data_IF_460358741336
#
_entry.id   IF_460358741336
#
_cell.length_a   1.000
_cell.length_b   1.000
_cell.length_c   1.000
_cell.angle_alpha   90.00
_cell.angle_beta   90.00
_cell.angle_gamma   90.00
#
_symmetry.space_group_name_H-M   'P 1'
#
loop_
_entity.id
_entity.type
_entity.pdbx_description
1 polymer ?
#
# COMPACT_ATOMS: atom_id res chain seq x y z
N UNK A 1 -36.34 12.03 43.10
CA UNK A 1 -34.76 12.41 42.98
C UNK A 1 -33.63 11.54 42.31
N UNK A 2 -34.61 10.02 41.78
CA UNK A 2 -33.54 8.79 41.64
C UNK A 2 -32.95 8.61 40.04
N UNK A 3 -34.12 9.23 39.26
CA UNK A 3 -34.11 8.51 37.72
C UNK A 3 -33.46 10.01 37.35
N UNK A 4 -32.77 10.66 37.75
CA UNK A 4 -31.80 11.80 36.94
C UNK A 4 -30.19 11.55 37.22
N UNK A 5 -29.72 10.35 38.33
CA UNK A 5 -28.69 9.86 38.30
C UNK A 5 -28.32 8.76 37.60
N UNK A 6 -29.49 7.87 37.37
CA UNK A 6 -28.63 6.95 36.37
C UNK A 6 -29.26 7.27 34.84
N UNK A 7 -29.57 8.02 34.74
CA UNK A 7 -29.66 8.48 33.17
C UNK A 7 -28.03 9.63 32.99
N UNK A 8 -27.34 10.21 33.68
CA UNK A 8 -26.23 11.15 33.81
C UNK A 8 -25.30 9.63 33.77
N UNK A 9 -24.95 8.48 34.63
CA UNK A 9 -23.89 7.72 34.51
C UNK A 9 -24.41 7.31 33.75
N UNK A 10 -25.45 6.46 32.64
CA UNK A 10 -25.69 5.71 31.52
C UNK A 10 -24.88 6.47 29.93
N UNK A 11 -25.14 7.96 30.24
CA UNK A 11 -24.23 8.92 29.90
C UNK A 11 -22.76 8.60 29.63
N UNK A 12 -21.99 9.27 31.02
CA UNK A 12 -20.79 9.37 31.05
C UNK A 12 -20.61 7.73 30.49
N UNK A 13 -20.57 6.40 30.84
CA UNK A 13 -20.27 5.35 30.67
C UNK A 13 -20.50 5.21 29.26
N UNK A 14 -21.28 5.62 28.31
CA UNK A 14 -21.72 5.54 26.85
C UNK A 14 -20.29 6.47 26.58
N UNK A 15 -20.47 7.56 26.61
CA UNK A 15 -19.21 8.25 26.22
C UNK A 15 -17.86 7.63 25.90
N UNK A 16 -17.59 7.21 27.36
CA UNK A 16 -16.17 6.72 27.71
C UNK A 16 -16.03 5.52 26.65
N UNK A 17 -17.28 4.52 26.58
CA UNK A 17 -16.67 3.85 25.53
C UNK A 17 -16.98 3.92 24.29
N UNK A 18 -17.15 5.10 23.56
CA UNK A 18 -17.25 5.42 22.64
C UNK A 18 -15.76 6.26 22.23
N UNK A 19 -15.33 7.03 23.51
CA UNK A 19 -13.99 7.64 23.28
C UNK A 19 -12.67 6.37 23.37
N UNK A 20 -13.17 5.14 24.15
CA UNK A 20 -11.72 4.03 24.01
C UNK A 20 -12.09 3.09 22.43
N UNK A 21 -13.89 3.48 21.76
CA UNK A 21 -13.63 2.75 20.45
C UNK A 21 -13.39 3.55 19.50
N UNK A 22 -13.01 4.66 19.73
CA UNK A 22 -12.15 5.41 18.59
C UNK A 22 -10.91 5.45 18.76
N UNK A 23 -10.29 5.59 19.62
CA UNK A 23 -9.08 4.75 20.17
C UNK A 23 -8.62 3.75 19.50
N UNK A 24 -9.04 2.84 19.55
CA UNK A 24 -8.86 1.64 18.57
C UNK A 24 -8.82 1.19 17.36
N UNK A 25 -10.07 2.18 16.98
CA UNK A 25 -10.23 2.44 15.46
C UNK A 25 -8.82 3.43 14.92
N UNK A 26 -8.71 4.00 15.58
CA UNK A 26 -7.26 5.23 15.18
C UNK A 26 -5.94 3.98 14.97
N UNK A 27 -5.48 3.06 16.29
CA UNK A 27 -4.69 2.35 16.41
C UNK A 27 -4.63 1.52 15.53
N UNK A 28 -5.74 1.00 14.51
CA UNK A 28 -6.05 -0.34 14.10
C UNK A 28 -5.99 0.23 12.54
N UNK A 29 -6.00 1.90 12.31
CA UNK A 29 -5.59 2.04 11.34
C UNK A 29 -4.33 2.92 10.76
N UNK A 30 -3.59 3.03 11.69
CA UNK A 30 -2.17 3.00 11.64
C UNK A 30 -1.04 1.87 11.40
N UNK A 31 -1.84 0.61 12.59
CA UNK A 31 -1.47 -0.32 12.09
C UNK A 31 -1.24 -1.01 10.73
N UNK A 32 -2.59 -1.07 9.99
CA UNK A 32 -2.82 -1.06 8.54
C UNK A 32 -1.56 -0.64 7.45
N UNK A 33 -1.45 0.76 7.89
CA UNK A 33 -0.50 1.38 7.34
C UNK A 33 0.63 0.94 7.13
N UNK A 34 1.22 0.51 8.56
CA UNK A 34 3.13 -0.09 8.79
C UNK A 34 2.98 -0.93 8.21
N UNK A 35 2.01 -1.70 8.29
CA UNK A 35 1.61 -3.72 7.54
C UNK A 35 2.16 -3.27 6.31
N UNK A 36 1.09 -2.11 5.41
CA UNK A 36 1.68 -2.18 3.94
C UNK A 36 2.86 -1.55 3.96
N UNK A 37 3.79 -0.59 4.36
CA UNK A 37 4.98 0.09 4.30
C UNK A 37 5.72 -1.22 4.62
N UNK A 38 5.63 -2.19 5.39
CA UNK A 38 7.02 -3.32 5.32
C UNK A 38 6.90 -4.41 4.41
N UNK A 39 5.12 -4.64 3.96
CA UNK A 39 5.04 -5.41 2.85
C UNK A 39 5.83 -4.78 1.54
N UNK A 40 5.64 -3.50 1.26
CA UNK A 40 6.28 -3.21 -0.10
C UNK A 40 7.66 -3.16 0.18
N UNK A 41 8.45 -2.80 1.54
CA UNK A 41 9.89 -2.89 1.83
C UNK A 41 10.55 -4.28 1.75
N UNK A 42 9.98 -5.15 2.15
CA UNK A 42 10.18 -6.77 1.97
C UNK A 42 10.18 -6.92 0.54
N UNK A 43 9.29 -6.84 -0.29
CA UNK A 43 9.42 -6.90 -1.69
C UNK A 43 10.65 -6.58 -2.89
N UNK A 44 11.29 -5.39 -2.03
CA UNK A 44 12.43 -4.89 -2.57
C UNK A 44 13.80 -5.38 -2.09
N UNK A 45 13.54 -6.42 -0.93
CA UNK A 45 14.91 -6.81 -0.88
C UNK A 45 15.37 -7.99 -1.91
N UNK A 46 16.15 -7.60 -2.58
CA UNK A 46 16.39 -8.96 -3.34
C UNK A 46 17.65 -9.60 -3.15
N UNK A 47 17.20 -10.98 -2.71
CA UNK A 47 18.14 -12.45 -2.67
C UNK A 47 19.43 -12.03 -2.94
N UNK A 48 19.74 -11.63 -4.13
CA UNK A 48 21.47 -11.38 -4.65
C UNK A 48 21.89 -10.35 -4.46
N UNK A 49 21.66 -9.31 -3.71
CA UNK A 49 21.98 -7.99 -3.06
C UNK A 49 22.99 -8.53 -1.82
N UNK A 50 22.69 -9.38 -1.49
CA UNK A 50 23.95 -9.73 -0.11
C UNK A 50 25.15 -11.14 -0.90
N UNK A 51 24.86 -11.62 -2.28
CA UNK A 51 25.96 -12.00 -3.13
C UNK A 51 26.98 -11.18 -3.86
N UNK A 52 26.76 -9.67 -3.95
CA UNK A 52 27.32 -8.72 -4.50
C UNK A 52 26.48 -8.48 -6.13
N UNK A 53 26.03 -9.42 -6.31
CA UNK A 53 24.95 -9.74 -7.88
C UNK A 53 23.52 -8.63 -7.76
N UNK A 54 24.19 -7.48 -8.37
CA UNK A 54 22.99 -6.51 -8.65
C UNK A 54 22.15 -6.44 -9.64
N UNK A 55 21.08 -6.90 -9.32
CA UNK A 55 20.11 -6.90 -9.65
C UNK A 55 18.93 -5.77 -9.80
N UNK A 56 19.17 -4.88 -10.71
CA UNK A 56 18.04 -3.26 -10.62
C UNK A 56 17.48 -3.10 -11.95
N UNK A 57 16.16 -3.29 -11.31
CA UNK A 57 15.12 -2.36 -13.06
C UNK A 57 15.95 -1.05 -13.45
N UNK A 58 15.70 -1.31 -14.85
CA UNK A 58 16.04 0.16 -15.27
C UNK A 58 15.18 0.48 -15.98
N UNK A 59 14.43 1.97 -15.83
CA UNK A 59 12.98 2.27 -16.29
C UNK A 59 13.50 2.23 -17.70
N UNK A 60 14.00 2.70 -18.11
CA UNK A 60 14.29 2.87 -19.81
C UNK A 60 14.27 1.66 -20.78
N UNK A 61 14.07 0.33 -19.92
CA UNK A 61 14.11 -0.91 -20.41
C UNK A 61 12.99 -1.06 -20.46
N UNK A 62 11.91 -0.68 -19.50
CA UNK A 62 10.39 -0.99 -19.49
C UNK A 62 9.53 -1.44 -20.98
N UNK A 63 8.85 -2.04 -20.92
CA UNK A 63 8.16 -2.53 -22.63
C UNK A 63 7.34 -1.54 -23.00
N UNK A 64 6.70 -0.88 -21.68
CA UNK A 64 5.90 0.24 -21.71
C UNK A 64 6.22 1.52 -22.35
N UNK A 65 7.43 1.40 -22.17
CA UNK A 65 8.24 2.72 -22.15
C UNK A 65 8.69 3.10 -23.87
N UNK A 66 9.01 1.28 -24.08
CA UNK A 66 9.76 1.31 -25.53
C UNK A 66 8.48 1.25 -26.58
N UNK A 67 7.15 0.84 -26.24
CA UNK A 67 6.00 0.62 -26.68
C UNK A 67 5.30 2.20 -27.41
N UNK A 68 5.76 3.10 -26.61
CA UNK A 68 5.13 4.58 -26.09
C UNK A 68 6.43 4.90 -26.88
N UNK A 69 7.35 4.96 -26.87
CA UNK A 69 8.54 5.67 -28.02
C UNK A 69 8.64 5.16 -28.94
N UNK A 70 8.24 3.94 -29.25
CA UNK A 70 7.91 3.54 -30.94
C UNK A 70 6.99 4.13 -31.64
N UNK A 71 5.69 4.09 -30.61
CA UNK A 71 4.39 4.61 -31.27
C UNK A 71 4.23 6.42 -31.88
N UNK A 72 5.11 7.11 -30.53
CA UNK A 72 5.73 8.31 -31.26
C UNK A 72 6.62 9.01 -32.33
N UNK A 73 7.10 8.10 -32.34
CA UNK A 73 7.90 7.94 -34.10
C UNK A 73 7.26 7.05 -35.04
N UNK A 74 5.81 6.99 -35.12
CA UNK A 74 4.77 6.74 -35.88
C UNK A 74 5.03 4.98 -36.29
N UNK A 75 6.05 4.48 -35.37
CA UNK A 75 5.85 2.86 -35.73
C UNK A 75 4.53 2.08 -35.04
N UNK A 76 4.03 1.15 -35.41
CA UNK A 76 3.11 0.25 -34.68
C UNK A 76 3.99 -1.37 -34.07
N UNK A 77 4.33 -1.00 -32.41
CA UNK A 77 4.53 -1.98 -32.00
C UNK A 77 3.67 -3.60 -31.61
N UNK A 78 4.37 -4.48 -31.58
CA UNK A 78 3.03 -4.99 -30.79
C UNK A 78 2.83 -5.00 -29.50
N UNK A 79 1.62 -5.71 -29.59
CA UNK A 79 0.34 -5.54 -28.40
C UNK A 79 1.30 -5.68 -27.22
N UNK A 80 1.14 -5.18 -26.31
CA UNK A 80 1.78 -5.91 -24.69
C UNK A 80 1.38 -7.35 -24.12
N UNK A 81 0.05 -7.35 -24.26
CA UNK A 81 -0.94 -8.54 -24.04
C UNK A 81 -0.49 -9.39 -24.75
N UNK A 82 0.53 -10.59 -24.10
CA UNK A 82 1.26 -11.72 -25.10
C UNK A 82 2.35 -11.59 -25.91
N UNK A 83 2.61 -10.36 -25.35
CA UNK A 83 4.22 -9.74 -26.26
C UNK A 83 5.36 -11.56 -25.40
N UNK A 84 6.32 -11.55 -26.14
CA UNK A 84 7.37 -12.29 -25.63
C UNK A 84 8.78 -11.33 -25.50
N UNK A 85 9.12 -11.06 -24.46
CA UNK A 85 10.14 -10.08 -24.02
C UNK A 85 11.35 -11.32 -23.65
N UNK A 86 12.77 -10.72 -24.19
CA UNK A 86 13.94 -11.15 -24.18
C UNK A 86 14.45 -10.49 -23.30
N UNK A 87 15.68 -10.28 -22.01
CA UNK A 87 16.18 -9.98 -21.80
C UNK A 87 17.70 -9.94 -21.71
#
# INVERSE_FOLDING_TARGET
MFLCQFTLQCCVSKILTISTLTGQIMANQSINQSINQSINQSNQHNPYDELGYYSKPFSYTSIVLLEGNATFWGLKPPALKGAKVLE
#
